data_IF_403844052697
#
_entry.id   IF_403844052697
#
_cell.length_a   1.000
_cell.length_b   1.000
_cell.length_c   1.000
_cell.angle_alpha   90.00
_cell.angle_beta   90.00
_cell.angle_gamma   90.00
#
_symmetry.space_group_name_H-M   'P 1'
#
loop_
_entity.id
_entity.type
_entity.pdbx_description
1 polymer ?
#
# COMPACT_ATOMS: atom_id res chain seq x y z
N UNK A 1 12.71 14.82 -4.74
CA UNK A 1 12.32 12.82 -5.34
C UNK A 1 12.43 12.60 -6.86
N UNK A 2 13.34 12.15 -7.30
CA UNK A 2 13.80 11.47 -8.70
C UNK A 2 13.05 10.25 -8.87
N UNK A 3 12.64 10.99 -10.93
CA UNK A 3 11.86 9.70 -11.64
C UNK A 3 12.40 9.71 -12.73
N UNK A 4 12.25 8.58 -13.55
CA UNK A 4 11.92 8.47 -14.78
C UNK A 4 10.68 7.58 -15.13
N UNK A 5 10.08 8.16 -16.48
CA UNK A 5 8.69 7.50 -16.39
C UNK A 5 8.96 7.14 -18.35
N UNK A 6 8.36 6.27 -18.47
CA UNK A 6 7.26 5.64 -19.77
C UNK A 6 5.95 5.25 -20.04
N UNK A 7 5.49 5.55 -21.07
CA UNK A 7 3.86 6.18 -21.11
C UNK A 7 3.59 4.55 -22.08
N UNK A 8 2.66 3.35 -21.70
CA UNK A 8 1.97 2.98 -22.56
C UNK A 8 0.73 3.16 -22.32
N UNK A 9 0.00 3.74 -23.57
CA UNK A 9 -1.38 3.74 -23.92
C UNK A 9 -1.71 5.02 -22.99
N UNK A 10 -2.70 4.77 -21.61
CA UNK A 10 -2.97 5.65 -20.86
C UNK A 10 -2.51 5.35 -19.46
N UNK A 11 -1.18 4.60 -19.15
CA UNK A 11 -0.71 4.72 -18.18
C UNK A 11 0.77 4.98 -18.34
N UNK A 12 1.34 5.86 -17.78
CA UNK A 12 2.74 6.28 -17.05
C UNK A 12 2.93 5.47 -15.61
N UNK A 13 4.36 4.82 -16.23
CA UNK A 13 5.29 4.15 -15.30
C UNK A 13 6.69 4.87 -14.45
N UNK A 14 6.38 5.21 -12.94
CA UNK A 14 7.14 5.71 -12.53
C UNK A 14 8.45 4.31 -11.87
N UNK A 15 9.59 5.08 -11.94
CA UNK A 15 10.56 4.42 -10.99
C UNK A 15 11.41 5.54 -10.19
N UNK A 16 11.17 5.07 -8.91
CA UNK A 16 11.97 5.74 -7.95
C UNK A 16 12.88 5.52 -6.68
N UNK A 17 14.48 6.29 -6.69
CA UNK A 17 15.35 5.50 -6.18
C UNK A 17 15.65 5.70 -4.68
N UNK A 18 14.30 6.72 -4.19
CA UNK A 18 14.45 6.89 -3.11
C UNK A 18 13.59 6.88 -2.17
N UNK A 19 12.33 6.44 -2.50
CA UNK A 19 11.05 5.68 -1.89
C UNK A 19 10.18 4.06 -2.31
N UNK A 20 10.46 4.05 -1.27
CA UNK A 20 9.34 2.59 -1.20
C UNK A 20 8.22 2.10 -1.16
N UNK A 21 7.56 1.83 -2.04
CA UNK A 21 5.95 1.64 -2.27
C UNK A 21 5.81 0.04 -2.07
N UNK A 22 4.95 0.13 -1.25
CA UNK A 22 4.70 -1.53 -1.31
C UNK A 22 2.91 -1.64 -0.80
N UNK A 23 2.10 -2.79 -0.38
CA UNK A 23 0.59 -2.20 -0.11
C UNK A 23 0.83 -3.83 0.13
N UNK A 24 -0.60 -4.70 0.93
CA UNK A 24 -1.50 -5.68 0.74
C UNK A 24 -2.74 -4.96 0.19
N UNK A 25 -3.23 -6.41 -0.94
CA UNK A 25 -3.94 -5.53 -1.84
C UNK A 25 -5.01 -5.09 -0.98
N UNK A 26 -6.02 -4.03 -1.40
CA UNK A 26 -7.15 -3.62 -0.64
C UNK A 26 -7.08 -3.45 1.16
N UNK A 27 -5.75 -3.46 1.11
CA UNK A 27 -5.95 -3.63 3.03
C UNK A 27 -4.82 -2.51 3.96
N UNK A 28 -4.11 -2.21 3.01
CA UNK A 28 -3.21 -1.99 3.64
C UNK A 28 -1.86 -1.73 2.60
N UNK A 29 -1.69 0.32 3.08
CA UNK A 29 -0.32 0.59 1.93
C UNK A 29 0.52 1.35 2.41
N UNK A 30 1.52 1.69 2.17
CA UNK A 30 2.61 2.40 2.63
C UNK A 30 3.62 3.11 1.31
N UNK A 31 3.84 3.76 1.68
CA UNK A 31 5.12 4.69 1.50
C UNK A 31 5.97 5.22 1.95
N UNK A 32 7.10 4.74 2.07
CA UNK A 32 8.05 4.87 2.54
C UNK A 32 9.59 6.04 2.10
N UNK A 33 9.24 7.28 2.71
CA UNK A 33 10.64 8.45 1.90
C UNK A 33 11.50 8.23 3.05
N UNK A 34 12.87 7.76 3.15
CA UNK A 34 13.83 8.74 4.10
C UNK A 34 13.07 7.94 5.53
N UNK A 35 13.06 8.48 6.86
CA UNK A 35 12.47 8.06 7.84
C UNK A 35 10.63 8.52 7.86
N UNK A 36 10.38 9.19 6.85
CA UNK A 36 8.76 9.35 6.56
C UNK A 36 8.01 8.45 5.98
N UNK A 37 7.22 7.68 6.90
CA UNK A 37 5.47 6.80 6.41
C UNK A 37 4.62 7.41 6.12
N UNK A 38 4.47 7.01 4.66
CA UNK A 38 2.47 7.35 4.68
C UNK A 38 2.25 5.96 4.64
N UNK A 39 1.36 5.68 5.67
CA UNK A 39 0.01 4.72 5.89
C UNK A 39 -0.96 4.71 5.29
N UNK A 40 -1.59 4.03 4.84
CA UNK A 40 -3.03 3.96 4.25
C UNK A 40 -3.64 2.94 4.77
N UNK A 41 -5.16 2.54 5.47
CA UNK A 41 -5.58 1.37 5.85
C UNK A 41 -7.37 0.98 5.76
N UNK A 42 -7.20 0.33 4.89
CA UNK A 42 -9.54 0.58 4.60
C UNK A 42 -9.93 0.47 5.61
N UNK A 43 -11.08 1.48 5.45
CA UNK A 43 -11.62 1.93 6.55
C UNK A 43 -11.48 1.97 7.84
N UNK A 44 -10.33 2.75 8.10
CA UNK A 44 -9.44 3.40 9.25
C UNK A 44 -8.90 4.75 8.88
N UNK A 45 -8.15 4.93 7.87
CA UNK A 45 -8.60 6.29 6.88
C UNK A 45 -6.22 6.31 6.57
N UNK A 46 -5.47 7.38 6.87
CA UNK A 46 -4.23 7.81 6.80
C UNK A 46 -3.69 8.53 7.29
N UNK A 47 -2.16 8.17 7.63
CA UNK A 47 -1.28 8.81 8.56
C UNK A 47 0.04 8.94 8.16
N UNK A 48 0.31 10.04 8.09
CA UNK A 48 2.37 10.07 8.24
C UNK A 48 2.90 10.06 9.66
N UNK A 49 3.62 9.04 9.57
CA UNK A 49 4.46 8.92 10.90
C UNK A 49 6.05 8.44 10.19
N UNK A 50 6.74 8.26 11.41
CA UNK A 50 8.28 8.10 11.44
C UNK A 50 7.97 6.71 11.25
N UNK A 51 9.15 5.94 10.59
CA UNK A 51 9.39 4.46 10.28
C UNK A 51 9.81 3.67 11.82
N UNK A 52 10.55 4.33 12.53
CA UNK A 52 10.46 4.10 13.98
C UNK A 52 8.92 4.07 14.61
N UNK A 53 8.36 4.98 14.26
CA UNK A 53 6.65 4.72 15.34
C UNK A 53 6.02 3.92 14.56
N UNK A 54 6.17 3.55 13.19
CA UNK A 54 5.58 2.06 12.78
C UNK A 54 5.81 1.38 13.24
N UNK A 55 7.14 0.74 13.65
CA UNK A 55 7.89 -0.03 14.45
C UNK A 55 7.17 -0.34 15.68
N UNK A 56 6.61 0.43 15.92
CA UNK A 56 5.96 0.14 17.62
C UNK A 56 4.77 -0.64 17.83
N UNK A 57 4.09 -0.25 16.38
CA UNK A 57 2.95 -1.27 16.87
C UNK A 57 2.71 -2.64 15.54
N UNK A 58 3.05 -3.62 16.72
CA UNK A 58 3.84 -5.11 16.15
C UNK A 58 2.38 -6.03 15.05
N UNK A 59 1.74 -5.13 15.01
CA UNK A 59 0.53 -5.82 13.57
C UNK A 59 1.25 -4.23 11.87
N UNK A 60 1.27 -3.24 12.64
CA UNK A 60 1.50 -2.61 11.22
C UNK A 60 2.65 -2.65 11.01
N UNK A 61 4.35 -3.32 11.87
CA UNK A 61 5.26 -3.97 11.41
C UNK A 61 4.83 -5.10 10.51
N UNK A 62 3.92 -6.13 11.15
CA UNK A 62 4.05 -6.95 10.14
C UNK A 62 3.06 -6.80 8.80
N UNK A 63 2.05 -6.12 8.58
CA UNK A 63 1.68 -5.73 7.58
C UNK A 63 2.96 -5.15 6.73
N UNK A 64 2.92 -4.41 7.07
CA UNK A 64 4.38 -3.63 6.46
C UNK A 64 5.52 -4.39 5.92
N UNK A 65 6.08 -5.48 6.69
CA UNK A 65 7.02 -6.77 6.49
C UNK A 65 6.20 -7.50 5.28
N UNK A 66 4.85 -8.00 5.32
CA UNK A 66 4.61 -8.34 4.37
C UNK A 66 3.70 -7.48 3.30
N UNK A 67 3.91 -6.09 3.09
CA UNK A 67 3.18 -5.63 2.02
C UNK A 67 5.02 -5.97 0.70
N UNK A 68 5.83 -5.63 1.57
CA UNK A 68 7.35 -5.65 0.96
C UNK A 68 7.48 -6.88 0.19
N UNK A 69 7.08 -7.99 0.72
CA UNK A 69 6.75 -9.52 0.16
C UNK A 69 6.29 -9.94 -1.23
N UNK A 70 4.76 -8.52 -1.18
CA UNK A 70 4.13 -9.39 -2.39
C UNK A 70 4.31 -7.70 -2.77
N UNK A 71 5.17 -6.85 -2.87
CA UNK A 71 5.76 -6.19 -3.79
C UNK A 71 7.07 -6.17 -4.43
N UNK A 72 6.96 -6.98 -5.77
CA UNK A 72 8.15 -7.52 -6.15
C UNK A 72 8.80 -6.15 -6.76
N UNK A 73 8.27 -4.84 -7.33
CA UNK A 73 9.36 -4.06 -7.33
C UNK A 73 8.48 -2.64 -6.66
N UNK A 74 9.04 -2.82 -5.23
CA UNK A 74 8.81 -1.53 -4.67
C UNK A 74 9.32 0.17 -4.77
N UNK A 75 10.04 0.00 -6.31
CA UNK A 75 10.49 1.32 -6.63
C UNK A 75 10.00 1.53 -8.06
N UNK A 76 8.85 0.92 -8.28
CA UNK A 76 7.81 1.27 -9.27
C UNK A 76 6.45 1.41 -9.11
N UNK A 77 5.83 2.62 -9.74
CA UNK A 77 4.52 2.48 -9.50
C UNK A 77 3.98 2.95 -11.37
N UNK A 78 2.08 2.63 -11.10
CA UNK A 78 2.26 3.51 -12.70
C UNK A 78 0.60 4.15 -12.44
N UNK A 79 1.27 5.30 -12.98
CA UNK A 79 0.08 6.49 -13.13
C UNK A 79 -0.66 6.26 -14.28
N UNK A 80 -2.58 6.54 -13.85
CA UNK A 80 -3.44 6.36 -15.14
C UNK A 80 -3.34 7.74 -15.11
N UNK A 81 -3.03 7.99 -16.90
CA UNK A 81 -2.83 9.15 -17.37
C UNK A 81 -4.50 9.54 -17.90
N UNK A 82 -5.01 8.31 -17.99
CA UNK A 82 -6.51 9.21 -18.00
C UNK A 82 -7.62 8.23 -17.24
N UNK A 83 -8.29 8.74 -16.08
CA UNK A 83 -8.83 8.41 -14.91
C UNK A 83 -9.31 7.00 -15.24
N UNK A 84 -8.57 6.15 -14.41
CA UNK A 84 -9.15 4.22 -14.87
C UNK A 84 -10.11 4.00 -13.56
N UNK A 85 -10.00 4.37 -12.79
CA UNK A 85 -10.42 3.62 -11.52
C UNK A 85 -12.57 3.55 -11.39
N UNK A 86 -12.79 4.33 -13.25
CA UNK A 86 -14.20 4.20 -13.22
C UNK A 86 -14.26 2.75 -14.47
N UNK A 87 -12.93 2.78 -15.23
CA UNK A 87 -12.64 1.79 -16.06
C UNK A 87 -12.35 0.60 -15.97
N UNK A 88 -11.88 0.59 -14.29
CA UNK A 88 -11.59 -1.09 -13.89
C UNK A 88 -12.29 -1.45 -13.11
N UNK A 89 -12.61 -3.02 -12.61
CA UNK A 89 -13.36 -3.44 -11.89
C UNK A 89 -13.13 -3.05 -10.14
N UNK A 90 -12.20 -2.51 -10.12
CA UNK A 90 -12.01 -2.12 -8.47
C UNK A 90 -12.47 -1.05 -7.98
N UNK A 91 -13.39 -0.49 -8.91
CA UNK A 91 -14.20 0.74 -8.33
C UNK A 91 -15.13 0.56 -7.04
N UNK A 92 -15.08 -1.01 -6.84
CA UNK A 92 -15.86 -1.24 -5.57
C UNK A 92 -14.95 -1.50 -4.26
N UNK A 93 -13.74 -1.44 -4.50
CA UNK A 93 -12.21 -1.37 -3.51
C UNK A 93 -12.36 0.13 -2.85
N UNK A 94 -12.50 1.15 -3.80
CA UNK A 94 -12.05 2.37 -3.45
C UNK A 94 -12.77 3.48 -3.52
N UNK A 95 -13.47 4.46 -2.73
CA UNK A 95 -14.55 5.30 -2.21
C UNK A 95 -14.68 6.54 -3.48
N UNK A 96 -13.26 6.86 -3.77
CA UNK A 96 -12.67 7.88 -4.36
C UNK A 96 -11.83 7.91 -5.94
N UNK A 97 -11.63 8.87 -6.72
CA UNK A 97 -10.74 8.47 -7.58
C UNK A 97 -9.13 8.65 -7.13
N UNK A 98 -8.46 7.64 -8.12
CA UNK A 98 -7.14 6.94 -7.42
C UNK A 98 -6.42 6.50 -9.14
N UNK A 99 -5.53 7.55 -9.07
CA UNK A 99 -4.60 7.35 -10.23
C UNK A 99 -2.94 6.71 -9.81
N UNK A 100 -2.68 6.48 -8.70
CA UNK A 100 -1.50 5.73 -8.68
C UNK A 100 -1.90 4.25 -8.32
N UNK A 101 -1.18 3.35 -8.59
CA UNK A 101 -0.93 2.18 -8.48
C UNK A 101 0.26 1.02 -8.18
N UNK A 102 0.86 0.19 -7.07
CA UNK A 102 1.52 -0.39 -7.33
C UNK A 102 1.02 -1.83 -7.85
N UNK A 103 2.77 -2.36 -8.34
CA UNK A 103 2.41 -3.58 -8.71
C UNK A 103 2.42 -4.28 -7.44
N UNK A 104 1.66 -5.54 -7.10
CA UNK A 104 1.38 -6.29 -5.92
C UNK A 104 0.72 -7.91 -6.39
N UNK A 105 1.28 -8.37 -5.06
CA UNK A 105 0.67 -10.02 -5.73
C UNK A 105 -0.70 -10.03 -4.66
N UNK A 106 -1.24 -10.46 -5.00
CA UNK A 106 -2.54 -10.70 -4.31
C UNK A 106 -3.09 -12.12 -4.61
N UNK A 107 -4.13 -12.58 -3.58
CA UNK A 107 -5.15 -13.87 -3.60
C UNK A 107 -6.33 -13.05 -4.68
N UNK A 108 -7.06 -13.82 -5.48
CA UNK A 108 -8.52 -13.52 -5.91
C UNK A 108 -8.82 -14.86 -5.96
N UNK A 109 -10.08 -15.19 -5.18
CA UNK A 109 -11.06 -16.54 -5.54
C UNK A 109 -10.05 -17.75 -5.48
N UNK A 110 -8.87 -17.71 -4.02
CA UNK A 110 -7.96 -18.78 -3.98
C UNK A 110 -6.75 -18.65 -5.22
N UNK A 111 -6.94 -18.21 -6.20
CA UNK A 111 -6.05 -17.78 -7.43
C UNK A 111 -4.79 -16.66 -6.90
N UNK A 112 -3.55 -17.09 -7.22
CA UNK A 112 -2.48 -15.89 -7.29
C UNK A 112 -2.52 -15.43 -8.43
N UNK A 113 -2.49 -14.04 -8.16
CA UNK A 113 -2.97 -13.08 -9.17
C UNK A 113 -1.74 -12.15 -8.65
N UNK A 114 -1.34 -11.39 -9.92
CA UNK A 114 -0.41 -9.56 -9.69
C UNK A 114 -0.88 -9.10 -10.84
N UNK A 115 -0.41 -7.60 -10.32
CA UNK A 115 -0.58 -6.80 -11.36
C UNK A 115 -0.95 -5.57 -10.70
N UNK A 116 -0.61 -4.29 -11.44
CA UNK A 116 -1.01 -2.71 -10.86
C UNK A 116 -2.51 -2.69 -10.40
N UNK A 117 -2.88 -2.84 -9.51
CA UNK A 117 -4.08 -3.19 -8.71
C UNK A 117 -4.20 -2.00 -7.24
N UNK A 118 -3.29 -2.30 -6.43
CA UNK A 118 -3.02 -1.55 -5.40
C UNK A 118 -3.00 0.06 -5.58
N UNK A 119 -4.75 0.11 -5.66
CA UNK A 119 -4.61 1.82 -6.04
C UNK A 119 -4.17 2.45 -4.38
N UNK A 120 -3.81 4.06 -4.10
CA UNK A 120 -3.44 4.39 -3.12
C UNK A 120 -4.03 6.30 -3.49
N UNK A 121 -4.18 7.20 -2.72
CA UNK A 121 -4.76 8.28 -2.60
C UNK A 121 -3.95 9.63 -2.70
N UNK A 122 -3.02 9.79 -2.29
CA UNK A 122 -1.73 10.69 -2.34
C UNK A 122 -0.91 10.81 -4.03
N UNK A 123 -0.57 12.01 -4.34
CA UNK A 123 0.29 12.30 -5.16
C UNK A 123 1.72 11.51 -4.33
N UNK A 124 2.85 11.03 -4.80
CA UNK A 124 3.68 10.41 -4.63
C UNK A 124 4.67 11.56 -4.33
N UNK A 125 4.80 12.26 -5.45
CA UNK A 125 5.62 13.57 -4.90
C UNK A 125 5.40 14.67 -3.63
N UNK A 126 4.16 14.64 -3.06
CA UNK A 126 4.23 15.00 -2.21
C UNK A 126 4.50 15.18 -0.60
N UNK A 127 4.84 13.69 -0.61
CA UNK A 127 5.19 12.93 0.05
C UNK A 127 6.40 14.07 1.12
N UNK A 128 6.92 14.16 0.60
CA UNK A 128 8.18 15.01 0.85
C UNK A 128 7.82 16.52 1.67
N UNK A 129 6.80 16.63 1.35
CA UNK A 129 6.62 18.13 2.16
C UNK A 129 4.98 17.91 2.98
N UNK A 130 4.66 16.76 2.89
CA UNK A 130 3.64 16.16 3.97
C UNK A 130 4.24 16.24 5.70
N UNK A 131 3.24 17.10 6.55
CA UNK A 131 3.36 16.96 7.48
C UNK A 131 3.08 15.64 8.25
N UNK A 132 3.92 15.30 9.40
CA UNK A 132 3.39 14.30 10.10
C UNK A 132 2.29 14.44 10.60
N UNK A 133 1.67 13.42 10.73
CA UNK A 133 0.34 13.24 12.05
C UNK A 133 0.35 13.85 13.47
N UNK A 134 -0.40 14.30 13.50
CA UNK A 134 -0.39 14.96 14.87
C UNK A 134 -0.62 14.13 15.86
N UNK A 135 -0.27 14.11 17.45
CA UNK A 135 -0.36 12.64 18.05
C UNK A 135 -1.76 12.60 18.49
N UNK A 136 -2.97 13.44 18.29
CA UNK A 136 -4.34 13.55 18.42
C UNK A 136 -5.58 12.75 17.32
N UNK A 137 -4.51 13.15 16.08
CA UNK A 137 -5.21 12.00 15.10
C UNK A 137 -4.12 10.72 14.73
N UNK A 138 -3.17 10.68 15.19
CA UNK A 138 -2.77 9.41 15.13
C UNK A 138 -3.30 8.40 16.54
N UNK A 139 -3.52 8.79 18.13
CA UNK A 139 -4.26 8.10 18.75
C UNK A 139 -5.55 8.12 18.22
N UNK A 140 -6.32 8.68 17.12
CA UNK A 140 -7.56 8.54 16.60
C UNK A 140 -7.83 7.49 15.77
N UNK A 141 -6.39 7.47 14.96
CA UNK A 141 -6.27 6.37 14.10
C UNK A 141 -6.18 5.16 15.08
N UNK A 142 -5.18 4.92 15.91
CA UNK A 142 -5.17 3.78 16.70
C UNK A 142 -6.19 3.25 17.23
N UNK A 143 -7.34 4.56 17.74
CA UNK A 143 -8.53 3.90 18.24
C UNK A 143 -9.13 3.51 17.34
N UNK A 144 -9.29 3.94 16.07
CA UNK A 144 -9.92 3.42 15.01
C UNK A 144 -9.79 1.68 14.06
N UNK A 145 -8.43 1.92 14.09
CA UNK A 145 -7.64 0.88 13.69
C UNK A 145 -8.44 -0.25 14.85
N UNK A 146 -8.04 -0.01 15.97
CA UNK A 146 -8.16 -1.23 17.05
C UNK A 146 -9.81 -2.13 16.86
N UNK A 147 -11.07 -0.45 16.61
CA UNK A 147 -11.94 -0.84 16.20
C UNK A 147 -12.70 -1.63 15.04
N UNK A 148 -11.86 -1.18 14.07
CA UNK A 148 -12.42 -1.65 12.79
C UNK A 148 -11.83 -2.93 12.84
N UNK A 149 -10.74 -3.80 13.22
CA UNK A 149 -9.87 -4.76 12.90
C UNK A 149 -9.64 -5.88 13.90
N UNK A 150 -10.87 -5.43 14.86
CA UNK A 150 -10.69 -6.48 16.12
C UNK A 150 -10.65 -8.34 15.75
N UNK A 151 -10.51 -9.29 16.93
CA UNK A 151 -10.54 -10.59 16.57
C UNK A 151 -9.92 -11.51 15.19
N UNK A 152 -10.37 -10.40 13.89
CA UNK A 152 -9.65 -11.56 12.37
C UNK A 152 -8.71 -11.40 12.58
N UNK A 153 -7.54 -9.99 12.90
CA UNK A 153 -6.44 -9.44 12.02
C UNK A 153 -5.48 -10.66 12.38
N UNK A 154 -5.43 -11.45 13.26
CA UNK A 154 -4.33 -12.36 13.19
C UNK A 154 -4.26 -13.71 12.14
N UNK A 155 -6.46 -14.04 11.94
CA UNK A 155 -6.63 -14.93 10.88
C UNK A 155 -6.27 -13.61 9.31
N UNK A 156 -6.51 -13.20 9.07
CA UNK A 156 -6.21 -12.41 7.75
C UNK A 156 -4.98 -12.34 7.59
N UNK A 157 -3.51 -12.08 8.72
CA UNK A 157 -2.62 -12.34 8.47
C UNK A 157 -1.59 -13.94 8.40
N UNK A 158 -2.36 -14.52 8.82
CA UNK A 158 -1.96 -16.03 8.50
C UNK A 158 -2.16 -16.24 7.49
N UNK A 159 -3.58 -16.18 6.83
CA UNK A 159 -3.99 -16.21 5.30
C UNK A 159 -2.89 -15.54 4.60
N UNK A 160 -2.52 -14.31 4.44
CA UNK A 160 -1.59 -13.59 3.83
C UNK A 160 -0.28 -14.02 4.05
N UNK A 161 0.06 -14.73 5.20
CA UNK A 161 2.22 -15.14 5.42
C UNK A 161 2.25 -16.28 4.60
N UNK A 162 0.85 -17.39 5.15
CA UNK A 162 1.07 -18.40 4.01
C UNK A 162 1.10 -18.65 2.25
N UNK A 163 0.28 -17.42 2.26
CA UNK A 163 0.15 -16.87 0.60
C UNK A 163 1.54 -16.88 0.35
N UNK A 164 2.22 -15.36 1.45
CA UNK A 164 3.19 -14.89 0.75
C UNK A 164 4.27 -15.89 0.83
N UNK A 165 4.31 -16.92 1.66
CA UNK A 165 5.55 -18.16 1.34
C UNK A 165 5.46 -19.20 0.31
N UNK A 166 4.04 -19.72 -0.49
CA UNK A 166 3.69 -20.17 -1.26
C UNK A 166 3.98 -19.50 -2.79
N UNK A 167 3.66 -18.14 -2.84
CA UNK A 167 4.38 -17.26 -3.68
C UNK A 167 5.76 -17.09 -3.82
N UNK A 168 6.36 -17.21 -3.06
CA UNK A 168 7.60 -17.24 -2.65
C UNK A 168 8.66 -18.45 -3.51
N UNK A 169 7.91 -19.69 -2.87
CA UNK A 169 8.60 -21.03 -3.40
C UNK A 169 7.96 -21.30 -4.37
N UNK A 170 7.37 -20.49 -5.23
CA UNK A 170 6.93 -20.50 -6.93
C UNK A 170 7.90 -19.79 -7.71
N UNK A 171 8.96 -18.87 -7.25
CA UNK A 171 10.08 -17.90 -7.57
C UNK A 171 11.43 -18.47 -7.81
N UNK A 172 11.72 -19.32 -6.67
CA UNK A 172 13.25 -20.25 -6.85
C UNK A 172 12.99 -21.38 -7.87
#
# INVERSE_FOLDING_TARGET
MNSYFNTDGSIAYHKFSNVEFSGVFADHFFIKYGDKVYMEVKDVGEIVISFAELQKNNYWKQYYDLSLLLTPNKYSIAEDTIYSSKNTNYSNYYKEARFWSIHTVFLENETIREGYVCYYKINPYDLVDMKYTSQKNLDLFKQNYANTRDDLINVELDIYNTFAMDYRATQD
#
